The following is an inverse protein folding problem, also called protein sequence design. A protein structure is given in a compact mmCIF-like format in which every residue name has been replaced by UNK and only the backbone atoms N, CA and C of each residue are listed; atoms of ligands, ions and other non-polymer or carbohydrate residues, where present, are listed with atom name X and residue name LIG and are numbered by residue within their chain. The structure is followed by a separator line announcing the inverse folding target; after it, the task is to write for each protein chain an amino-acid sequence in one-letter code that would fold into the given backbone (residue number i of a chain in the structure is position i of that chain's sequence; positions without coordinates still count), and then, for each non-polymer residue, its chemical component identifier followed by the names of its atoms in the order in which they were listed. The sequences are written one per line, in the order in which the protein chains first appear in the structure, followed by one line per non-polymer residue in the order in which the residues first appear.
data_IF_655661464316
#
_entry.id   IF_655661464316
#
_cell.length_a   1.000
_cell.length_b   1.000
_cell.length_c   1.000
_cell.angle_alpha   90.00
_cell.angle_beta   90.00
_cell.angle_gamma   90.00
#
_symmetry.space_group_name_H-M   'P 1'
#
loop_
_entity.id
_entity.type
_entity.pdbx_description
1 polymer ?
#
# COMPACT_ATOMS: atom_id res chain seq x y z
N UNK A 1 29.26 14.23 -6.66
CA UNK A 1 29.01 15.38 -7.91
C UNK A 1 28.54 15.01 -9.23
N UNK A 2 27.77 14.25 -8.98
CA UNK A 2 27.01 14.28 -9.99
C UNK A 2 25.40 13.31 -10.20
N UNK A 3 24.69 13.89 -8.69
CA UNK A 3 23.44 13.68 -9.19
C UNK A 3 22.33 14.91 -9.00
N UNK A 4 22.53 16.07 -9.63
CA UNK A 4 22.11 16.74 -9.93
C UNK A 4 22.16 17.64 -10.97
N UNK A 5 22.95 16.44 -12.01
CA UNK A 5 22.52 17.28 -13.68
C UNK A 5 21.70 15.79 -14.24
N UNK A 6 20.83 15.12 -13.83
CA UNK A 6 20.00 13.99 -14.27
C UNK A 6 18.31 14.47 -14.40
N UNK A 7 18.26 16.04 -14.21
CA UNK A 7 16.92 16.60 -14.22
C UNK A 7 17.41 17.39 -15.61
N UNK A 8 17.63 16.97 -16.86
CA UNK A 8 17.33 17.98 -17.70
C UNK A 8 15.82 18.70 -17.63
N UNK A 9 16.06 19.82 -17.94
CA UNK A 9 14.39 20.76 -17.99
C UNK A 9 13.41 20.35 -18.56
N UNK A 10 13.35 19.36 -19.52
CA UNK A 10 12.50 18.73 -20.47
C UNK A 10 11.88 17.66 -19.76
N UNK A 11 12.73 17.08 -18.47
CA UNK A 11 12.31 15.91 -17.79
C UNK A 11 11.36 16.75 -16.52
N UNK A 12 11.99 17.47 -16.42
CA UNK A 12 11.15 18.48 -15.34
C UNK A 12 9.59 18.76 -15.40
N UNK A 13 9.65 19.60 -16.70
CA UNK A 13 8.38 19.61 -17.48
C UNK A 13 7.40 18.60 -17.83
N UNK A 14 8.03 17.97 -18.27
CA UNK A 14 7.29 16.30 -18.33
C UNK A 14 6.71 15.70 -16.98
N UNK A 15 7.49 15.59 -16.06
CA UNK A 15 7.03 15.09 -14.87
C UNK A 15 6.00 16.14 -14.17
N UNK A 16 6.38 17.69 -14.14
CA UNK A 16 5.32 18.94 -13.82
C UNK A 16 3.80 18.89 -14.71
N UNK A 17 3.75 18.30 -16.12
CA UNK A 17 2.67 18.00 -16.80
C UNK A 17 1.79 16.68 -16.24
N UNK A 18 2.95 15.49 -15.86
CA UNK A 18 2.28 14.68 -15.46
C UNK A 18 1.42 14.59 -13.92
N UNK A 19 2.40 15.40 -12.97
CA UNK A 19 2.08 16.01 -11.69
C UNK A 19 0.22 16.85 -12.03
N UNK A 20 0.58 17.88 -13.30
CA UNK A 20 -0.50 18.84 -13.43
C UNK A 20 -1.63 17.65 -13.74
N UNK A 21 -1.64 17.03 -14.63
CA UNK A 21 -2.28 15.85 -15.08
C UNK A 21 -2.71 14.96 -13.95
N UNK A 22 -2.36 14.16 -13.46
CA UNK A 22 -2.58 13.56 -12.06
C UNK A 22 -3.63 14.26 -10.88
N UNK A 23 -3.19 15.58 -10.63
CA UNK A 23 -3.51 16.54 -9.90
C UNK A 23 -5.14 16.77 -10.31
N UNK A 24 -5.32 16.98 -11.96
CA UNK A 24 -6.57 17.12 -12.18
C UNK A 24 -7.44 15.80 -12.46
N UNK A 25 -6.79 14.80 -12.96
CA UNK A 25 -7.70 12.87 -12.20
C UNK A 25 -7.67 12.83 -10.31
N UNK A 26 -6.82 13.29 -9.81
CA UNK A 26 -7.01 13.68 -8.62
C UNK A 26 -8.62 14.26 -8.22
N UNK A 27 -8.28 15.39 -8.64
CA UNK A 27 -9.86 16.54 -8.43
C UNK A 27 -10.95 15.13 -8.82
N UNK A 28 -10.89 14.71 -10.24
CA UNK A 28 -12.10 13.81 -10.48
C UNK A 28 -12.50 12.56 -9.45
N UNK A 29 -11.60 11.68 -9.17
CA UNK A 29 -11.49 11.05 -8.27
C UNK A 29 -12.57 11.02 -6.79
N UNK A 30 -11.90 12.54 -6.59
CA UNK A 30 -12.51 12.43 -4.76
C UNK A 30 -13.75 13.48 -4.34
N UNK A 31 -14.56 13.99 -5.52
CA UNK A 31 -15.59 14.53 -5.39
C UNK A 31 -17.00 14.04 -4.53
N UNK A 32 -16.77 14.31 -3.26
CA UNK A 32 -17.99 13.85 -2.58
C UNK A 32 -17.66 14.19 -1.08
N UNK A 33 -16.70 15.32 -0.60
CA UNK A 33 -16.58 15.63 1.09
C UNK A 33 -15.70 16.89 0.85
N UNK A 34 -16.00 18.13 1.99
CA UNK A 34 -15.45 19.29 1.99
C UNK A 34 -14.06 19.75 2.22
N UNK A 35 -13.93 20.51 1.00
CA UNK A 35 -12.29 20.96 1.13
C UNK A 35 -11.58 20.72 1.93
N UNK A 36 -11.98 21.60 3.39
CA UNK A 36 -11.07 21.89 4.49
C UNK A 36 -10.90 20.36 5.55
N UNK A 37 -11.47 19.30 5.32
CA UNK A 37 -12.14 17.78 5.70
C UNK A 37 -11.09 17.15 5.43
N UNK A 38 -10.81 17.22 3.92
CA UNK A 38 -10.07 16.81 3.21
C UNK A 38 -8.07 16.62 3.35
N UNK A 39 -8.35 17.83 3.94
CA UNK A 39 -6.43 18.13 4.16
C UNK A 39 -5.96 17.33 5.65
N UNK A 40 -6.89 18.07 6.69
CA UNK A 40 -6.79 17.63 8.06
C UNK A 40 -6.30 15.80 7.66
N UNK A 41 -7.61 15.28 7.04
CA UNK A 41 -7.65 13.35 6.61
C UNK A 41 -6.05 13.16 6.46
N UNK A 42 -5.73 13.98 5.21
CA UNK A 42 -4.36 13.95 4.38
C UNK A 42 -2.90 13.95 5.37
N UNK A 43 -3.12 14.95 6.14
CA UNK A 43 -2.38 14.95 7.25
C UNK A 43 -1.88 14.15 8.09
N UNK A 44 -3.12 13.11 8.80
CA UNK A 44 -3.41 12.60 9.72
C UNK A 44 -2.28 11.27 8.95
N UNK A 45 -2.85 10.72 8.13
CA UNK A 45 -2.32 9.63 7.03
C UNK A 45 -0.85 9.92 6.63
N UNK A 46 -0.34 11.09 6.49
CA UNK A 46 1.34 11.40 6.32
C UNK A 46 1.61 11.08 7.65
N UNK A 47 1.00 11.97 9.21
CA UNK A 47 2.06 11.53 10.34
C UNK A 47 2.03 10.37 10.63
N UNK A 48 0.83 9.57 10.40
CA UNK A 48 0.88 8.46 10.59
C UNK A 48 1.96 7.58 10.02
N UNK A 49 2.03 7.25 8.75
CA UNK A 49 3.03 6.62 8.22
C UNK A 49 5.01 7.54 8.18
N UNK A 50 4.70 8.64 8.59
CA UNK A 50 6.16 9.22 8.98
C UNK A 50 6.55 7.85 10.80
N UNK A 51 5.48 8.26 11.41
CA UNK A 51 5.64 8.02 12.89
C UNK A 51 5.97 6.39 12.90
N UNK A 52 5.38 5.91 11.92
CA UNK A 52 5.20 4.33 12.15
C UNK A 52 6.61 4.09 11.26
N UNK A 53 7.37 4.79 10.56
CA UNK A 53 8.37 4.65 9.85
C UNK A 53 9.89 4.66 10.61
N UNK A 54 9.41 5.91 11.37
CA UNK A 54 10.24 6.10 12.58
C UNK A 54 10.77 5.59 13.26
N UNK A 55 12.05 4.85 13.28
CA UNK A 55 13.02 4.05 14.31
C UNK A 55 12.84 4.93 15.91
N UNK A 56 12.10 4.63 17.08
CA UNK A 56 13.02 5.17 18.18
C UNK A 56 13.82 3.95 18.96
N UNK A 57 14.70 4.95 19.65
CA UNK A 57 16.03 3.84 20.47
C UNK A 57 15.14 3.19 21.27
N UNK A 58 13.91 3.35 21.78
CA UNK A 58 13.34 2.27 22.91
C UNK A 58 12.58 1.10 21.77
N UNK A 59 12.66 1.30 20.99
CA UNK A 59 12.13 0.05 19.99
C UNK A 59 13.44 -1.10 19.99
N UNK A 60 14.15 -0.76 19.96
CA UNK A 60 15.41 -2.14 19.68
C UNK A 60 15.87 -1.86 21.20
N UNK A 61 16.25 -0.64 22.17
CA UNK A 61 16.78 -1.02 23.38
C UNK A 61 15.25 -0.68 24.72
N UNK A 62 14.60 -1.68 24.89
CA UNK A 62 13.24 -1.85 25.67
C UNK A 62 13.93 -0.95 26.96
N UNK A 63 14.89 -0.93 27.25
CA UNK A 63 15.68 -0.37 28.93
C UNK A 63 15.70 1.21 28.41
N UNK A 64 16.05 1.92 27.53
CA UNK A 64 15.83 3.53 27.14
C UNK A 64 14.73 4.10 26.97
N UNK A 65 13.45 3.19 27.25
CA UNK A 65 11.81 4.14 26.60
C UNK A 65 11.64 5.13 27.58
N UNK A 66 12.66 5.82 28.61
CA UNK A 66 12.70 7.22 29.20
C UNK A 66 13.34 8.31 27.77
N UNK A 67 13.92 7.73 27.18
CA UNK A 67 14.96 8.78 26.26
C UNK A 67 13.89 9.32 24.78
N UNK A 68 12.66 8.85 24.84
CA UNK A 68 12.39 8.71 23.46
C UNK A 68 10.92 8.76 23.35
N UNK A 69 9.79 8.09 24.28
CA UNK A 69 8.61 7.71 24.04
C UNK A 69 7.87 9.01 24.28
N UNK A 70 8.04 10.23 24.97
CA UNK A 70 7.19 11.04 25.51
C UNK A 70 6.88 12.04 24.19
N UNK A 71 7.33 12.48 23.46
CA UNK A 71 7.15 13.48 22.07
C UNK A 71 6.24 12.68 20.76
N UNK A 72 7.33 11.26 20.74
CA UNK A 72 7.23 10.20 19.78
C UNK A 72 5.39 9.86 20.43
N UNK A 73 5.33 9.53 21.06
CA UNK A 73 4.05 8.72 21.67
C UNK A 73 2.75 9.75 22.22
N UNK A 74 3.04 11.54 22.20
CA UNK A 74 2.43 12.30 22.10
C UNK A 74 1.75 12.35 20.50
N UNK A 75 2.66 12.36 19.56
CA UNK A 75 2.67 12.88 18.07
C UNK A 75 1.80 11.43 17.67
N UNK A 76 1.78 10.46 17.92
CA UNK A 76 1.22 8.61 17.65
C UNK A 76 -0.07 9.11 18.28
N UNK A 77 -0.47 9.05 19.09
CA UNK A 77 -1.49 9.54 20.12
C UNK A 77 -2.34 10.55 19.06
N UNK A 78 -2.13 11.64 18.57
CA UNK A 78 -2.28 13.38 17.82
C UNK A 78 -3.12 12.58 16.86
N UNK A 79 -1.92 11.68 16.18
CA UNK A 79 -2.34 11.49 14.72
C UNK A 79 -3.41 10.16 14.52
N UNK A 80 -3.76 9.06 16.07
CA UNK A 80 -4.73 8.01 15.95
C UNK A 80 -5.93 9.02 16.20
N UNK A 81 -5.91 9.93 17.07
CA UNK A 81 -7.39 10.52 17.04
C UNK A 81 -7.94 11.13 16.25
N UNK A 82 -7.48 11.70 15.34
CA UNK A 82 -7.74 12.35 14.07
C UNK A 82 -7.97 11.16 12.68
N UNK A 83 -7.51 10.26 12.69
CA UNK A 83 -7.88 9.13 12.43
C UNK A 83 -8.61 8.10 12.66
N UNK A 84 -9.07 7.67 13.76
CA UNK A 84 -10.44 7.84 14.21
C UNK A 84 -11.73 8.75 14.33
N UNK A 85 -10.90 10.15 14.51
CA UNK A 85 -12.31 11.09 14.32
C UNK A 85 -12.85 10.99 12.62
N UNK A 86 -11.68 10.85 11.40
CA UNK A 86 -12.40 10.86 9.91
C UNK A 86 -13.25 9.47 9.96
N UNK A 87 -12.91 7.71 10.59
CA UNK A 87 -13.68 6.60 10.08
C UNK A 87 -14.48 7.02 11.06
N UNK A 88 -14.79 7.59 12.20
CA UNK A 88 -15.86 7.63 12.83
C UNK A 88 -17.06 8.36 12.12
N UNK A 89 -16.40 9.40 11.31
CA UNK A 89 -17.50 10.33 10.94
C UNK A 89 -18.28 9.49 9.62
N UNK A 90 -17.47 8.95 8.63
CA UNK A 90 -17.50 8.04 7.85
C UNK A 90 -18.57 6.48 8.27
N UNK A 91 -18.43 6.27 9.29
CA UNK A 91 -19.02 4.96 10.39
C UNK A 91 -20.53 5.89 10.33
N UNK A 92 -20.87 6.74 10.97
CA UNK A 92 -21.70 7.72 11.61
C UNK A 92 -22.65 8.00 9.90
N UNK A 93 -21.99 8.09 8.81
CA UNK A 93 -22.89 8.13 7.72
C UNK A 93 -23.46 7.27 6.95
N UNK A 94 -22.74 6.14 7.04
CA UNK A 94 -22.74 5.02 6.64
C UNK A 94 -24.44 4.50 7.29
N UNK A 95 -23.98 4.71 8.85
CA UNK A 95 -25.31 4.28 9.80
C UNK A 95 -26.44 4.90 9.96
N UNK A 96 -26.65 6.11 9.38
CA UNK A 96 -27.16 7.09 9.08
C UNK A 96 -28.22 7.25 7.73
N UNK A 97 -27.43 6.63 6.40
CA UNK A 97 -27.93 6.13 5.43
C UNK A 97 -28.38 4.88 4.92
N UNK A 98 -28.34 3.93 6.03
CA UNK A 98 -29.12 2.04 6.16
C UNK A 98 -30.52 2.88 7.45
N UNK A 99 -30.07 3.88 7.70
CA UNK A 99 -31.72 4.44 8.15
C UNK A 99 -32.78 5.31 7.85
N UNK A 100 -32.26 6.31 6.46
CA UNK A 100 -33.03 6.78 5.64
C UNK A 100 -33.40 5.89 4.67
N UNK A 101 -33.45 4.47 4.62
CA UNK A 101 -33.86 3.80 3.08
C UNK A 101 -33.14 4.00 1.68
N UNK A 102 -32.40 4.69 2.04
CA UNK A 102 -31.38 4.90 0.44
C UNK A 102 -31.21 3.93 -0.56
N UNK A 103 -31.49 3.80 -1.44
CA UNK A 103 -31.26 2.87 -2.80
C UNK A 103 -30.33 2.07 -2.19
N UNK A 104 -29.84 1.35 -2.45
CA UNK A 104 -29.08 -0.22 -2.41
C UNK A 104 -27.46 0.51 -3.67
N UNK A 105 -27.84 1.00 -4.16
CA UNK A 105 -27.01 1.00 -5.67
C UNK A 105 -25.46 1.68 -5.39
N UNK A 106 -25.05 1.71 -3.86
CA UNK A 106 -23.80 1.93 -3.91
C UNK A 106 -23.25 1.41 -2.92
N UNK A 107 -23.48 0.10 -2.05
CA UNK A 107 -22.68 -0.46 -1.02
C UNK A 107 -21.59 -0.81 -1.21
N UNK A 108 -20.80 -0.08 -0.45
CA UNK A 108 -19.18 0.13 0.02
C UNK A 108 -18.57 -1.17 1.16
N UNK A 109 -17.76 -1.59 0.92
CA UNK A 109 -16.73 -2.28 1.98
C UNK A 109 -17.55 -1.99 3.73
N UNK A 110 -17.89 -0.68 3.88
CA UNK A 110 -17.85 -0.58 5.51
C UNK A 110 -19.26 -0.98 5.83
N UNK A 111 -20.18 -0.31 4.96
CA UNK A 111 -21.85 -1.16 4.67
C UNK A 111 -21.59 -2.41 4.59
N UNK A 112 -21.11 -2.96 3.89
CA UNK A 112 -20.91 -4.57 3.88
C UNK A 112 -20.33 -5.01 5.39
N UNK A 113 -19.73 -4.75 6.10
CA UNK A 113 -19.16 -4.92 7.13
C UNK A 113 -20.53 -4.38 8.52
N UNK A 114 -21.13 -3.61 7.90
CA UNK A 114 -22.05 -3.30 9.18
C UNK A 114 -23.19 -4.06 8.99
N UNK A 115 -23.16 -5.10 7.87
CA UNK A 115 -24.00 -6.47 7.67
C UNK A 115 -23.70 -7.53 8.06
N UNK A 116 -22.58 -7.41 8.68
CA UNK A 116 -22.45 -8.71 9.03
C UNK A 116 -21.67 -8.83 10.29
N UNK A 117 -20.68 -7.82 11.21
CA UNK A 117 -20.71 -7.71 12.43
C UNK A 117 -21.79 -6.90 13.03
N UNK A 118 -22.22 -7.77 13.68
CA UNK A 118 -23.36 -7.31 15.16
C UNK A 118 -22.96 -7.24 16.09
N UNK A 119 -24.03 -6.56 17.05
CA UNK A 119 -23.04 -6.49 18.80
C UNK A 119 -24.01 -7.51 19.28
N UNK A 120 -24.26 -8.83 18.87
CA UNK A 120 -24.60 -9.88 19.50
C UNK A 120 -23.71 -10.79 19.01
N UNK A 121 -22.80 -10.27 18.20
CA UNK A 121 -21.60 -11.73 17.73
C UNK A 121 -20.69 -11.51 19.37
N UNK A 122 -20.52 -12.19 19.77
CA UNK A 122 -19.84 -12.62 20.61
C UNK A 122 -18.15 -12.86 19.94
N UNK A 123 -17.99 -12.30 18.49
CA UNK A 123 -16.82 -12.78 17.98
C UNK A 123 -15.78 -12.16 19.04
N UNK A 124 -16.17 -10.91 19.35
CA UNK A 124 -14.87 -10.18 20.38
C UNK A 124 -14.85 -9.81 21.39
N UNK A 125 -13.74 -9.14 22.32
CA UNK A 125 -14.29 -7.77 23.77
C UNK A 125 -14.84 -6.91 23.16
N UNK A 126 -14.76 -6.05 22.09
CA UNK A 126 -14.80 -5.01 21.33
C UNK A 126 -16.25 -4.86 20.99
N UNK A 127 -16.83 -4.09 20.97
CA UNK A 127 -18.16 -3.66 20.20
C UNK A 127 -18.04 -3.31 18.59
N UNK A 128 -18.80 -3.58 17.97
CA UNK A 128 -19.26 -3.89 16.61
C UNK A 128 -18.86 -2.34 15.76
N UNK A 129 -18.74 -0.84 16.01
CA UNK A 129 -18.29 0.07 15.70
C UNK A 129 -16.88 0.01 15.65
N UNK A 130 -16.10 -0.51 16.96
CA UNK A 130 -14.81 -0.10 17.13
C UNK A 130 -13.89 -1.22 15.98
N UNK A 131 -14.63 -2.48 15.52
CA UNK A 131 -14.11 -3.63 14.93
C UNK A 131 -14.56 -3.04 13.37
N UNK A 132 -15.75 -2.83 12.96
CA UNK A 132 -15.87 -1.76 11.61
C UNK A 132 -14.72 -0.56 11.38
N UNK A 133 -14.99 0.10 11.86
CA UNK A 133 -13.53 0.99 12.07
C UNK A 133 -12.32 0.33 11.92
N UNK A 134 -11.78 -0.14 13.03
CA UNK A 134 -10.20 -0.67 12.80
C UNK A 134 -10.28 -1.23 11.74
N UNK A 135 -11.33 -2.09 11.25
CA UNK A 135 -10.87 -3.23 9.72
C UNK A 135 -11.06 -2.40 8.95
N UNK A 136 -11.76 -0.97 8.41
CA UNK A 136 -11.88 -0.51 7.17
C UNK A 136 -10.98 1.07 7.44
N UNK A 137 -10.21 0.84 8.31
CA UNK A 137 -8.77 1.81 8.56
C UNK A 137 -7.84 1.24 8.45
N UNK A 138 -7.34 -0.29 9.05
CA UNK A 138 -6.47 -1.00 8.60
C UNK A 138 -6.37 -1.47 6.85
N UNK A 139 -7.67 -1.30 6.20
CA UNK A 139 -7.35 -1.79 4.65
C UNK A 139 -6.79 -0.44 4.19
N UNK A 140 -7.32 0.68 4.25
CA UNK A 140 -7.10 2.26 3.76
C UNK A 140 -5.36 2.10 4.08
N UNK A 141 -4.97 2.30 5.11
CA UNK A 141 -3.48 2.38 5.49
C UNK A 141 -2.67 1.11 4.90
N UNK A 142 -3.30 0.56 4.27
CA UNK A 142 -2.54 -0.59 3.87
C UNK A 142 -2.29 -0.34 2.51
N UNK A 143 -3.79 0.32 1.72
CA UNK A 143 -3.25 0.38 0.57
C UNK A 143 -2.67 1.72 -0.20
N UNK A 144 -3.03 2.79 0.70
CA UNK A 144 -2.42 4.23 0.40
C UNK A 144 -0.87 4.13 -0.30
N UNK A 145 -0.48 3.97 0.80
CA UNK A 145 1.27 3.81 0.74
C UNK A 145 1.90 3.33 -0.25
N UNK A 146 0.88 1.87 -0.39
CA UNK A 146 1.77 0.64 -0.94
C UNK A 146 1.58 0.92 -2.37
N UNK A 147 0.03 1.52 -3.10
CA UNK A 147 0.17 1.91 -4.33
C UNK A 147 0.61 3.21 -4.92
N UNK A 148 1.07 3.92 -3.90
CA UNK A 148 1.71 5.24 -4.43
C UNK A 148 3.32 4.85 -4.67
N UNK A 149 3.78 3.77 -3.87
CA UNK A 149 4.65 3.71 -4.10
C UNK A 149 5.56 2.56 -5.31
N UNK A 150 4.56 1.36 -5.44
CA UNK A 150 4.44 0.86 -6.48
C UNK A 150 4.24 1.28 -7.81
N UNK A 151 3.23 2.66 -7.82
CA UNK A 151 2.98 3.25 -9.29
C UNK A 151 4.50 4.27 -9.62
N UNK A 152 4.94 4.88 -8.54
CA UNK A 152 6.32 6.10 -8.54
C UNK A 152 7.35 4.99 -9.42
N UNK A 153 7.42 3.88 -8.64
CA UNK A 153 8.64 3.03 -8.74
C UNK A 153 7.98 2.46 -10.54
N UNK A 154 6.86 2.31 -10.84
CA UNK A 154 6.95 0.89 -12.13
C UNK A 154 6.99 1.97 -13.19
N UNK A 155 5.96 3.48 -12.70
CA UNK A 155 6.71 4.72 -14.10
C UNK A 155 8.22 5.55 -14.09
N UNK A 156 8.35 4.81 -12.87
CA UNK A 156 10.15 5.63 -12.83
C UNK A 156 10.83 4.48 -13.64
N UNK A 157 10.79 3.27 -13.44
CA UNK A 157 11.15 1.88 -14.36
C UNK A 157 10.93 2.30 -16.09
N UNK A 158 9.82 2.41 -16.34
CA UNK A 158 8.97 2.63 -17.59
C UNK A 158 9.76 3.70 -18.43
N UNK A 159 9.88 5.00 -18.02
CA UNK A 159 10.65 6.36 -18.03
C UNK A 159 11.97 6.07 -18.65
N UNK A 160 12.35 5.15 -17.88
CA UNK A 160 13.62 4.91 -17.90
C UNK A 160 14.18 3.75 -18.98
N UNK A 161 13.15 2.71 -19.25
CA UNK A 161 12.96 1.77 -20.02
C UNK A 161 12.39 1.69 -21.12
N UNK A 162 12.80 2.75 -22.33
CA UNK A 162 11.73 3.18 -23.46
C UNK A 162 11.37 1.55 -24.31
N UNK A 163 11.74 0.89 -24.29
CA UNK A 163 11.43 -0.41 -24.87
C UNK A 163 10.31 -1.24 -24.83
N UNK A 164 10.68 -0.92 -23.29
CA UNK A 164 9.45 -1.91 -22.81
C UNK A 164 8.04 -0.83 -22.17
N UNK A 165 8.54 0.27 -22.51
CA UNK A 165 7.03 1.51 -22.39
C UNK A 165 6.52 1.03 -23.59
N UNK A 166 7.17 0.84 -24.87
CA UNK A 166 6.69 0.69 -26.24
C UNK A 166 5.85 -0.21 -26.34
N UNK A 167 6.15 -1.62 -25.70
CA UNK A 167 5.66 -2.77 -26.07
C UNK A 167 4.19 -3.01 -24.95
N UNK A 168 4.43 -2.15 -23.84
CA UNK A 168 3.35 -2.14 -22.86
C UNK A 168 1.62 -0.98 -23.36
N UNK A 169 2.34 0.03 -24.49
CA UNK A 169 1.05 0.56 -25.03
C UNK A 169 1.05 -0.16 -26.33
N UNK A 170 1.99 -0.87 -27.02
CA UNK A 170 1.49 -1.38 -28.00
C UNK A 170 0.64 -2.82 -27.28
N UNK A 171 0.68 -3.53 -26.31
CA UNK A 171 -0.39 -4.12 -25.59
C UNK A 171 -1.48 -3.23 -25.16
N UNK A 172 -1.58 -2.37 -25.04
CA UNK A 172 -3.08 -1.81 -24.76
C UNK A 172 -3.76 -1.60 -25.72
N UNK A 173 -3.12 -0.71 -27.04
CA UNK A 173 -3.49 -0.31 -28.04
C UNK A 173 -3.87 -2.29 -28.84
N UNK A 174 -3.51 -3.13 -28.50
CA UNK A 174 -4.32 -4.46 -29.17
C UNK A 174 -5.74 -4.94 -28.29
N UNK A 175 -4.99 -5.14 -27.00
CA UNK A 175 -6.20 -5.73 -26.12
C UNK A 175 -7.15 -5.09 -25.70
N UNK A 176 -6.96 -3.59 -26.04
CA UNK A 176 -8.37 -2.25 -25.33
C UNK A 176 -8.35 -1.53 -26.79
N UNK A 177 -7.26 -0.97 -27.19
CA UNK A 177 -7.64 -0.37 -28.35
C UNK A 177 -7.60 1.37 -27.77
N UNK A 178 -7.97 2.66 -28.95
CA UNK A 178 -7.93 3.72 -28.08
C UNK A 178 -9.51 4.26 -28.02
N UNK A 179 -10.79 3.40 -28.33
CA UNK A 179 -11.74 4.07 -28.54
C UNK A 179 -12.41 4.35 -26.98
N UNK A 180 -11.61 3.47 -25.77
CA UNK A 180 -12.22 3.79 -24.54
C UNK A 180 -11.50 3.32 -23.94
N UNK A 181 -11.65 3.67 -22.31
CA UNK A 181 -10.75 3.98 -21.41
C UNK A 181 -10.52 1.75 -20.77
N UNK A 182 -9.50 1.73 -20.27
CA UNK A 182 -9.48 0.16 -19.80
C UNK A 182 -10.20 0.23 -18.67
N UNK A 183 -10.98 -1.30 -18.52
CA UNK A 183 -11.70 -1.76 -17.75
C UNK A 183 -11.12 -2.63 -16.86
N UNK A 184 -11.40 -3.39 -15.62
CA UNK A 184 -10.75 -4.25 -14.72
C UNK A 184 -10.93 -5.42 -15.79
N UNK A 185 -11.99 -5.90 -16.06
CA UNK A 185 -12.21 -7.53 -17.20
C UNK A 185 -11.35 -7.44 -18.32
N UNK A 186 -10.33 -6.37 -18.79
CA UNK A 186 -9.00 -6.54 -19.69
C UNK A 186 -7.55 -6.68 -18.90
N UNK A 187 -7.95 -6.48 -17.81
CA UNK A 187 -6.36 -6.78 -16.64
C UNK A 187 -5.65 -8.10 -17.54
N UNK A 188 -6.94 -8.87 -17.34
CA UNK A 188 -6.55 -10.07 -17.47
C UNK A 188 -5.81 -10.74 -18.75
N UNK A 189 -5.60 -10.22 -19.69
CA UNK A 189 -5.28 -9.63 -21.27
C UNK A 189 -4.44 -8.97 -21.28
N UNK A 190 -3.96 -8.13 -20.29
CA UNK A 190 -2.36 -7.20 -20.07
C UNK A 190 -1.69 -8.04 -19.21
N UNK A 191 -0.88 -9.06 -19.79
CA UNK A 191 0.25 -9.80 -19.61
C UNK A 191 1.55 -8.93 -19.38
N UNK A 192 2.09 -8.45 -20.37
CA UNK A 192 3.01 -7.98 -19.88
C UNK A 192 3.32 -6.74 -19.09
N UNK A 193 1.71 -5.56 -18.88
CA UNK A 193 1.37 -4.70 -17.94
C UNK A 193 1.95 -5.55 -16.38
N UNK A 194 0.91 -6.43 -16.36
CA UNK A 194 1.21 -7.71 -15.39
C UNK A 194 2.37 -8.07 -14.85
N UNK A 195 3.43 -7.89 -16.09
CA UNK A 195 4.76 -8.07 -15.82
C UNK A 195 5.51 -7.27 -15.09
N UNK A 196 5.15 -6.33 -16.02
CA UNK A 196 6.31 -4.92 -15.58
C UNK A 196 5.53 -4.51 -14.02
N UNK A 197 4.04 -4.72 -13.77
CA UNK A 197 4.07 -4.54 -12.22
C UNK A 197 4.95 -5.57 -10.84
N UNK A 198 4.93 -6.94 -11.42
CA UNK A 198 5.71 -7.77 -10.91
C UNK A 198 6.89 -7.34 -10.66
N UNK A 199 7.75 -7.02 -11.71
CA UNK A 199 9.24 -6.92 -11.63
C UNK A 199 9.33 -5.80 -11.23
N UNK A 200 8.28 -4.76 -11.00
CA UNK A 200 8.82 -2.87 -10.30
C UNK A 200 8.63 -3.59 -8.86
N UNK A 201 7.73 -4.52 -8.39
CA UNK A 201 7.87 -5.49 -7.30
C UNK A 201 9.13 -5.93 -6.82
N UNK A 202 9.35 -6.99 -7.49
CA UNK A 202 10.26 -7.05 -7.57
C UNK A 202 11.72 -6.39 -6.84
N UNK A 203 12.24 -5.57 -8.18
CA UNK A 203 13.35 -4.65 -7.46
C UNK A 203 12.86 -3.74 -6.71
N UNK A 204 11.41 -3.14 -6.28
CA UNK A 204 11.34 -2.11 -5.55
C UNK A 204 9.96 -2.19 -4.96
N UNK A 205 10.19 -3.47 -3.89
CA UNK A 205 8.48 -3.45 -3.18
C UNK A 205 8.57 -2.52 -2.15
N UNK A 206 7.19 -2.02 -2.10
CA UNK A 206 6.67 -1.11 -1.06
C UNK A 206 6.54 -1.33 0.36
N UNK A 207 6.75 -2.82 0.68
CA UNK A 207 7.07 -3.16 2.14
C UNK A 207 8.43 -4.08 2.13
N UNK A 208 9.81 -3.42 1.96
CA UNK A 208 10.77 -3.92 2.23
C UNK A 208 11.33 -4.95 3.61
N UNK A 209 10.51 -4.64 4.45
CA UNK A 209 10.84 -5.97 5.86
C UNK A 209 9.82 -6.72 5.87
N UNK A 210 8.51 -6.78 4.94
CA UNK A 210 7.32 -7.05 5.27
C UNK A 210 7.07 -6.57 6.51
N UNK A 211 5.87 -7.16 6.91
CA UNK A 211 5.40 -6.46 8.80
C UNK A 211 6.00 -7.41 9.83
N UNK A 212 6.59 -7.11 10.21
CA UNK A 212 7.26 -8.11 11.31
C UNK A 212 6.26 -9.15 12.36
N UNK A 213 6.80 -10.63 12.05
CA UNK A 213 6.04 -11.55 12.46
C UNK A 213 7.08 -11.71 13.86
N UNK A 214 6.14 -12.31 15.15
CA UNK A 214 6.62 -12.89 16.11
C UNK A 214 6.52 -13.94 16.84
N UNK A 215 7.19 -14.85 16.87
CA UNK A 215 6.62 -16.14 17.49
C UNK A 215 6.33 -16.26 18.47
N UNK A 216 5.05 -16.94 18.55
CA UNK A 216 4.12 -17.56 19.81
C UNK A 216 4.22 -18.38 20.10
N UNK A 217 5.04 -18.95 20.26
CA UNK A 217 5.76 -20.51 20.88
C UNK A 217 7.78 -21.01 20.36
N UNK A 218 8.17 -21.28 21.24
CA UNK A 218 9.45 -21.82 21.01
C UNK A 218 9.62 -22.50 19.37
N UNK A 219 10.13 -21.90 18.47
CA UNK A 219 9.78 -22.43 17.59
C UNK A 219 11.83 -23.24 16.72
N UNK A 220 11.67 -24.07 15.96
CA UNK A 220 12.95 -24.35 15.37
C UNK A 220 13.31 -23.86 13.65
N UNK A 221 13.48 -23.55 13.07
CA UNK A 221 13.78 -22.95 12.26
C UNK A 221 15.65 -22.98 11.44
N UNK A 222 15.67 -23.71 10.36
CA UNK A 222 16.95 -24.51 9.47
C UNK A 222 17.89 -24.88 10.60
N UNK A 223 17.14 -25.62 11.99
CA UNK A 223 18.07 -26.17 13.10
C UNK A 223 18.87 -25.44 13.67
N UNK A 224 18.07 -23.94 14.12
CA UNK A 224 18.24 -23.05 15.28
C UNK A 224 16.92 -22.63 16.03
N UNK A 225 16.98 -23.06 17.13
CA UNK A 225 16.02 -22.84 17.97
C UNK A 225 15.64 -20.82 18.63
N UNK A 226 14.57 -20.66 18.22
CA UNK A 226 14.26 -19.51 18.35
C UNK A 226 13.23 -19.44 19.48
N UNK A 227 13.41 -18.58 20.96
CA UNK A 227 12.46 -18.74 21.93
C UNK A 227 10.82 -17.88 21.61
N UNK A 228 10.20 -18.10 22.19
CA UNK A 228 8.77 -17.28 22.60
C UNK A 228 9.10 -15.75 22.15
N UNK A 229 8.40 -14.78 21.88
CA UNK A 229 8.69 -14.07 21.65
C UNK A 229 9.82 -13.22 20.80
N UNK A 230 10.51 -14.11 19.62
CA UNK A 230 11.69 -13.99 18.80
C UNK A 230 10.96 -12.87 17.40
N UNK A 231 11.24 -11.77 17.34
CA UNK A 231 10.44 -11.17 16.18
C UNK A 231 11.66 -11.25 14.98
N UNK A 232 10.56 -11.57 13.63
CA UNK A 232 11.09 -12.05 12.26
C UNK A 232 11.22 -10.69 11.16
N UNK A 233 11.90 -9.98 10.92
CA UNK A 233 11.89 -9.46 9.96
C UNK A 233 12.51 -9.75 8.68
N UNK A 234 11.75 -9.43 7.50
CA UNK A 234 12.45 -10.69 6.71
C UNK A 234 12.73 -9.82 5.23
N UNK A 235 14.25 -9.29 4.94
CA UNK A 235 14.65 -8.73 4.01
C UNK A 235 14.25 -9.10 2.56
N UNK A 236 13.24 -8.38 2.10
CA UNK A 236 12.47 -8.63 0.90
C UNK A 236 13.81 -8.20 -0.24
N UNK A 237 13.79 -7.27 -0.35
CA UNK A 237 15.11 -6.52 -1.61
C UNK A 237 16.33 -7.14 -1.45
N UNK A 238 16.70 -8.43 -0.67
CA UNK A 238 17.88 -8.66 -0.53
C UNK A 238 17.88 -10.41 -1.01
N UNK A 239 16.38 -10.99 -1.14
CA UNK A 239 15.89 -12.34 -1.42
C UNK A 239 15.57 -11.87 -3.36
N UNK A 240 14.96 -10.87 -3.16
CA UNK A 240 14.43 -10.59 -4.70
C UNK A 240 15.52 -10.53 -5.77
N UNK A 241 16.84 -9.77 -5.23
CA UNK A 241 18.18 -9.35 -5.75
C UNK A 241 19.03 -10.90 -5.76
N UNK A 242 18.93 -11.80 -5.05
CA UNK A 242 19.61 -13.10 -4.92
C UNK A 242 20.58 -13.25 -6.23
N UNK A 243 21.59 -13.65 -6.77
CA UNK A 243 21.82 -14.32 -7.88
C UNK A 243 21.60 -15.58 -8.03
N UNK A 244 21.51 -16.03 -6.67
CA UNK A 244 21.71 -17.88 -6.64
C UNK A 244 20.36 -17.99 -7.48
N UNK A 245 18.97 -16.99 -7.11
CA UNK A 245 18.08 -17.31 -7.64
C UNK A 245 17.24 -16.63 -8.95
N UNK A 246 18.22 -15.22 -9.17
CA UNK A 246 17.41 -14.25 -10.29
C UNK A 246 18.69 -14.42 -10.87
N UNK A 247 18.50 -14.11 -12.45
CA UNK A 247 19.21 -14.06 -13.63
C UNK A 247 19.57 -12.00 -13.63
N UNK A 248 20.80 -11.83 -13.63
CA UNK A 248 20.62 -10.32 -13.49
C UNK A 248 19.48 -9.81 -12.93
N UNK A 249 19.96 -10.19 -11.68
CA UNK A 249 19.31 -9.60 -10.25
C UNK A 249 19.10 -8.17 -10.13
N UNK A 250 19.79 -7.28 -10.81
CA UNK A 250 19.58 -5.92 -10.46
C UNK A 250 18.48 -5.20 -11.77
N UNK A 251 18.58 -5.79 -13.01
CA UNK A 251 18.08 -5.61 -14.00
C UNK A 251 16.85 -5.38 -13.83
N UNK A 252 15.61 -4.35 -14.91
CA UNK A 252 14.80 -4.57 -15.00
C UNK A 252 14.43 -5.27 -16.58
N UNK A 253 13.77 -6.24 -16.20
CA UNK A 253 13.70 -7.55 -16.83
C UNK A 253 12.07 -8.21 -17.31
N UNK A 254 11.00 -7.41 -17.14
CA UNK A 254 9.67 -7.82 -17.08
C UNK A 254 9.09 -9.45 -17.99
N UNK A 255 10.26 -9.41 -19.18
CA UNK A 255 10.15 -10.58 -19.81
C UNK A 255 10.37 -11.52 -19.69
N UNK A 256 11.00 -11.53 -18.12
CA UNK A 256 10.93 -13.29 -17.48
C UNK A 256 10.29 -13.20 -16.46
N UNK A 257 9.44 -12.70 -16.11
CA UNK A 257 8.58 -12.59 -15.00
C UNK A 257 7.60 -12.94 -15.01
N UNK A 258 7.08 -13.09 -17.20
CA UNK A 258 5.98 -13.54 -17.85
C UNK A 258 5.22 -14.71 -17.49
N UNK A 259 6.81 -15.51 -17.33
CA UNK A 259 6.64 -17.37 -16.80
C UNK A 259 6.76 -17.54 -15.07
N UNK A 260 6.82 -16.67 -14.93
CA UNK A 260 6.50 -17.04 -13.34
C UNK A 260 5.32 -17.68 -12.64
N UNK A 261 5.42 -18.06 -12.79
CA UNK A 261 3.67 -18.60 -11.71
C UNK A 261 4.54 -18.91 -10.49
N UNK A 262 3.82 -17.94 -9.72
CA UNK A 262 3.95 -17.74 -8.16
C UNK A 262 4.34 -19.12 -7.45
N UNK A 263 4.86 -19.73 -6.35
CA UNK A 263 5.26 -21.05 -6.35
C UNK A 263 3.42 -20.75 -5.17
N UNK A 264 2.96 -21.90 -5.86
CA UNK A 264 1.88 -22.71 -5.25
C UNK A 264 2.35 -23.11 -3.74
N UNK A 265 1.62 -22.51 -2.49
CA UNK A 265 2.62 -22.74 -1.35
C UNK A 265 2.63 -24.14 -1.37
N UNK A 266 3.74 -24.98 -1.26
CA UNK A 266 3.84 -26.06 -0.55
C UNK A 266 3.57 -26.04 1.10
N UNK A 267 2.50 -26.63 1.16
CA UNK A 267 1.74 -26.96 2.15
C UNK A 267 2.27 -28.12 2.62
N UNK A 268 2.99 -28.38 3.52
CA UNK A 268 3.77 -29.53 4.62
C UNK A 268 2.27 -30.65 4.74
#
# INVERSE_FOLDING_TARGET
MTMLEVLSNHRLETLKRIREAEDGCREDIWWGYDQEGNDNSRKALRDFFHLSGTFVVSDALPYLKWLGVGEYGKAMKKAAKELDHMVGGWLEEHKQRKLCGGMKENQDFMDALLSIVTDEDEISSYDADTIVKATCLGLILAAIDMTTITLTWALSLLLNNREDLKKAQQELDVQVGRERQVQESDVKNLEYLQAILKETMRLYPAAPLLVSHESLENCTLAGNNFPTGTRLLVNVPKLHRDPSVWVDPTEFRPDTTTNLTFFKGQNP
#
